data_IF_583099585427
#
_entry.id   IF_583099585427
#
_cell.length_a   1.000
_cell.length_b   1.000
_cell.length_c   1.000
_cell.angle_alpha   90.00
_cell.angle_beta   90.00
_cell.angle_gamma   90.00
#
_symmetry.space_group_name_H-M   'P 1'
#
loop_
_entity.id
_entity.type
_entity.pdbx_description
1 polymer ?
#
# COMPACT_ATOMS: atom_id res chain seq x y z
N UNK A 1 -0.63 10.32 42.33
CA UNK A 1 -0.51 9.55 41.45
C UNK A 1 -1.49 8.27 41.14
N UNK A 2 -1.94 8.54 40.04
CA UNK A 2 -2.88 7.22 39.87
C UNK A 2 -2.20 6.32 38.82
N UNK A 3 -1.58 5.34 38.99
CA UNK A 3 -1.51 4.22 38.28
C UNK A 3 -2.78 3.88 37.32
N UNK A 4 -2.77 3.90 36.09
CA UNK A 4 -3.54 3.42 35.36
C UNK A 4 -4.06 1.90 36.05
N UNK A 5 -5.06 1.72 36.84
CA UNK A 5 -5.45 0.58 37.07
C UNK A 5 -5.98 -0.62 36.20
N UNK A 6 -4.84 -0.85 35.41
CA UNK A 6 -5.26 -1.65 34.80
C UNK A 6 -5.89 -3.29 35.01
N UNK A 7 -7.56 -3.68 35.57
CA UNK A 7 -7.77 -4.44 36.05
C UNK A 7 -7.18 -5.44 35.05
N UNK A 8 -7.17 -7.06 36.06
CA UNK A 8 -6.80 -7.98 34.68
C UNK A 8 -7.66 -8.52 33.56
N UNK A 9 -9.23 -8.15 33.66
CA UNK A 9 -9.62 -8.05 32.14
C UNK A 9 -8.72 -7.00 31.45
N UNK A 10 -9.35 -5.80 31.60
CA UNK A 10 -8.59 -4.55 30.75
C UNK A 10 -7.43 -4.79 30.33
N UNK A 11 -6.28 -5.12 30.69
CA UNK A 11 -5.04 -5.80 30.54
C UNK A 11 -5.74 -6.80 29.27
N UNK A 12 -5.88 -8.17 29.62
CA UNK A 12 -6.31 -9.05 28.75
C UNK A 12 -6.85 -8.74 27.27
N UNK A 13 -7.74 -7.28 27.48
CA UNK A 13 -8.40 -7.03 26.34
C UNK A 13 -7.29 -5.91 25.49
N UNK A 14 -6.22 -5.39 25.71
CA UNK A 14 -5.03 -4.65 25.30
C UNK A 14 -4.05 -5.62 24.73
N UNK A 15 -3.66 -6.38 25.71
CA UNK A 15 -3.24 -8.02 24.73
C UNK A 15 -3.62 -8.51 23.48
N UNK A 16 -5.25 -8.81 23.44
CA UNK A 16 -5.89 -9.29 22.43
C UNK A 16 -5.50 -8.48 21.00
N UNK A 17 -5.92 -7.41 21.65
CA UNK A 17 -6.22 -6.16 20.88
C UNK A 17 -5.11 -6.02 19.67
N UNK A 18 -3.81 -5.97 20.76
CA UNK A 18 -2.27 -5.74 20.00
C UNK A 18 -2.39 -7.41 19.12
N UNK A 19 -2.53 -8.43 19.61
CA UNK A 19 -2.14 -9.84 19.04
C UNK A 19 -3.21 -9.77 17.66
N UNK A 20 -4.33 -9.20 18.04
CA UNK A 20 -5.41 -9.21 16.76
C UNK A 20 -4.67 -8.20 15.47
N UNK A 21 -4.49 -7.06 15.68
CA UNK A 21 -3.79 -5.95 15.15
C UNK A 21 -2.48 -6.40 14.80
N UNK A 22 -1.80 -7.11 15.12
CA UNK A 22 -0.16 -7.59 14.55
C UNK A 22 -0.40 -8.88 13.27
N UNK A 23 -1.58 -9.99 14.17
CA UNK A 23 -2.27 -10.74 13.29
C UNK A 23 -2.73 -10.53 11.80
N UNK A 24 -3.33 -8.91 11.92
CA UNK A 24 -3.85 -8.27 10.91
C UNK A 24 -3.24 -7.78 9.63
N UNK A 25 -1.77 -7.19 10.64
CA UNK A 25 -1.20 -6.48 9.19
C UNK A 25 0.14 -7.42 8.85
N UNK A 26 0.15 -8.74 9.92
CA UNK A 26 1.08 -9.65 9.10
C UNK A 26 0.52 -10.83 8.16
N UNK A 27 -1.39 -10.70 8.13
CA UNK A 27 -1.81 -11.81 7.32
C UNK A 27 -2.27 -11.01 5.94
N UNK A 28 -2.44 -9.75 6.38
CA UNK A 28 -2.89 -8.75 5.33
C UNK A 28 -1.90 -7.70 4.59
N UNK A 29 -0.45 -8.01 4.70
CA UNK A 29 0.50 -6.58 4.94
C UNK A 29 0.80 -6.40 3.17
N UNK A 30 0.97 -7.57 2.60
CA UNK A 30 0.74 -7.70 0.89
C UNK A 30 -0.55 -7.08 0.41
N UNK A 31 -1.71 -6.96 0.93
CA UNK A 31 -2.98 -6.67 0.33
C UNK A 31 -3.40 -5.05 1.15
N UNK A 32 -2.66 -4.31 2.42
CA UNK A 32 -2.92 -3.47 2.83
C UNK A 32 -1.72 -2.66 2.37
N UNK A 33 -0.51 -2.78 2.03
CA UNK A 33 0.37 -2.06 1.16
C UNK A 33 -0.09 -2.07 0.20
N UNK A 34 -0.62 -2.44 -0.69
CA UNK A 34 -1.30 -2.34 -2.09
C UNK A 34 -2.54 -1.31 -2.17
N UNK A 35 -3.30 -1.49 -0.99
CA UNK A 35 -4.19 -0.91 -0.55
C UNK A 35 -3.89 0.91 -0.66
N UNK A 36 -2.92 0.66 0.57
CA UNK A 36 -2.23 2.20 1.12
C UNK A 36 -1.99 2.83 0.21
N UNK A 37 -0.59 2.14 -1.15
CA UNK A 37 -0.17 3.01 -1.93
C UNK A 37 -1.25 3.38 -3.05
N UNK A 38 -2.49 2.44 -3.24
CA UNK A 38 -3.49 3.17 -3.81
C UNK A 38 -4.63 3.86 -3.24
N UNK A 39 -4.58 4.12 -2.26
CA UNK A 39 -5.26 5.21 -1.34
C UNK A 39 -4.67 6.72 -1.14
N UNK A 40 -3.25 6.27 -1.19
CA UNK A 40 -1.86 7.28 -1.12
C UNK A 40 -1.75 7.86 -2.47
N UNK A 41 -2.16 7.69 -3.85
CA UNK A 41 -1.94 7.71 -4.94
C UNK A 41 -0.51 7.31 -5.23
N UNK A 42 0.31 6.79 -4.25
CA UNK A 42 1.50 6.28 -4.68
C UNK A 42 1.25 4.59 -5.27
N UNK A 43 0.46 4.52 -6.06
CA UNK A 43 0.99 3.30 -6.79
C UNK A 43 1.98 3.92 -8.36
N UNK A 44 3.20 3.71 -7.11
CA UNK A 44 4.48 3.45 -8.09
C UNK A 44 4.10 2.83 -9.25
N UNK A 45 3.80 3.55 -10.38
CA UNK A 45 4.24 2.51 -12.07
C UNK A 45 5.76 1.66 -11.81
N UNK A 46 5.23 0.61 -10.83
CA UNK A 46 6.46 -0.32 -10.99
C UNK A 46 5.77 -1.62 -11.38
N UNK A 47 5.67 -1.79 -12.50
CA UNK A 47 5.63 -2.40 -13.54
C UNK A 47 4.74 -2.38 -14.51
N UNK A 48 5.15 -1.06 -15.95
CA UNK A 48 4.42 -0.92 -16.98
C UNK A 48 5.85 -1.92 -17.13
N UNK A 49 5.59 -3.52 -17.04
CA UNK A 49 6.30 -4.72 -17.72
C UNK A 49 6.35 -4.60 -19.48
N UNK A 50 5.09 -3.76 -19.36
CA UNK A 50 4.35 -3.33 -20.88
C UNK A 50 4.14 -2.36 -21.96
N UNK A 51 4.88 -1.12 -21.66
CA UNK A 51 4.42 0.53 -22.26
C UNK A 51 5.95 0.47 -22.35
N UNK A 52 6.98 0.12 -22.95
CA UNK A 52 7.85 0.43 -23.72
C UNK A 52 7.98 -0.15 -24.80
N UNK A 53 6.75 0.13 -25.66
CA UNK A 53 6.47 0.27 -27.16
C UNK A 53 6.69 1.77 -27.90
N UNK A 54 8.08 2.07 -27.67
CA UNK A 54 9.03 2.83 -28.51
C UNK A 54 7.79 3.22 -29.92
N UNK A 55 6.55 3.59 -29.79
CA UNK A 55 6.49 3.54 -31.54
C UNK A 55 6.69 5.56 -31.78
N UNK A 56 7.93 5.88 -31.71
CA UNK A 56 8.34 7.54 -32.25
C UNK A 56 7.48 7.96 -33.55
N UNK A 57 5.71 7.85 -33.01
CA UNK A 57 4.75 8.41 -34.13
C UNK A 57 5.09 9.62 -34.65
N UNK A 58 6.27 10.00 -35.33
CA UNK A 58 6.42 11.49 -35.68
C UNK A 58 6.21 11.51 -37.29
N UNK A 59 4.64 12.15 -37.03
CA UNK A 59 3.11 12.10 -38.15
C UNK A 59 4.31 13.04 -39.19
N UNK A 60 4.47 12.01 -40.71
CA UNK A 60 5.03 12.29 -42.37
C UNK A 60 4.44 13.98 -42.30
N UNK A 61 5.52 14.88 -42.43
CA UNK A 61 5.40 16.01 -43.48
C UNK A 61 6.29 16.14 -44.70
N UNK A 62 5.75 15.77 -45.91
CA UNK A 62 6.01 15.51 -47.13
C UNK A 62 7.30 17.24 -47.62
N UNK A 63 8.39 16.45 -48.32
CA UNK A 63 8.51 17.70 -49.43
C UNK A 63 9.04 16.65 -50.37
N UNK A 64 8.62 17.16 -51.62
CA UNK A 64 8.67 16.15 -52.81
C UNK A 64 10.14 17.15 -53.65
N UNK A 65 11.23 16.51 -53.36
CA UNK A 65 12.16 16.95 -54.83
C UNK A 65 13.50 16.38 -54.50
#
# INVERSE_FOLDING_TARGET
>A
MNFLYFDPGLGAMIVQAVVAAAAGVLLFSKGVMYKIKGFLGLLKEEDDTYDSIDIDEKEDTDDTK
#
